data_IF_546429087825
#
_entry.id   IF_546429087825
#
_cell.length_a   1.000
_cell.length_b   1.000
_cell.length_c   1.000
_cell.angle_alpha   90.00
_cell.angle_beta   90.00
_cell.angle_gamma   90.00
#
_symmetry.space_group_name_H-M   'P 1'
#
loop_
_entity.id
_entity.type
_entity.pdbx_description
1 polymer ?
#
# COMPACT_ATOMS: atom_id res chain seq x y z
N UNK A 1 6.76 -22.15 -0.16
CA UNK A 1 6.23 -22.17 1.07
C UNK A 1 5.26 -21.00 0.95
N UNK A 2 4.28 -20.32 1.04
CA UNK A 2 3.55 -18.74 0.59
C UNK A 2 3.71 -18.03 1.83
N UNK A 3 4.23 -16.55 1.58
CA UNK A 3 4.65 -15.64 2.38
C UNK A 3 3.34 -14.55 1.96
N UNK A 4 2.60 -14.15 2.68
CA UNK A 4 2.30 -12.86 3.22
C UNK A 4 2.59 -11.35 3.04
N UNK A 5 3.00 -10.60 2.61
CA UNK A 5 3.48 -9.54 2.83
C UNK A 5 2.27 -8.45 2.99
N UNK A 6 2.16 -7.63 4.03
CA UNK A 6 1.43 -6.63 4.36
C UNK A 6 2.27 -5.11 4.74
N UNK A 7 1.75 -3.95 3.63
CA UNK A 7 2.61 -3.06 2.80
C UNK A 7 1.45 -2.23 3.37
N UNK A 8 2.18 -0.63 3.54
CA UNK A 8 1.57 0.23 3.62
C UNK A 8 2.49 1.45 2.36
N UNK A 9 1.49 2.15 1.57
CA UNK A 9 2.02 2.85 0.32
C UNK A 9 1.30 3.93 0.99
N UNK A 10 1.89 5.53 0.62
CA UNK A 10 1.45 6.58 0.52
C UNK A 10 1.42 6.92 -1.10
N UNK A 11 0.36 7.50 -1.19
CA UNK A 11 0.20 8.53 -2.55
C UNK A 11 1.06 9.99 -2.16
N UNK A 12 2.04 10.75 -3.18
CA UNK A 12 2.26 11.93 -2.92
C UNK A 12 1.55 12.49 -4.27
N UNK A 13 0.97 14.10 -3.83
CA UNK A 13 0.46 15.17 -4.57
C UNK A 13 1.72 15.36 -5.96
N UNK A 14 1.32 15.57 -6.94
CA UNK A 14 2.03 15.79 -8.03
C UNK A 14 1.10 16.57 -9.06
N UNK A 15 1.39 17.22 -9.98
CA UNK A 15 1.16 18.51 -10.49
C UNK A 15 -0.11 17.85 -11.76
N UNK A 16 -0.18 16.29 -11.85
CA UNK A 16 -1.22 15.80 -12.87
C UNK A 16 -2.07 14.51 -12.03
N UNK A 17 -1.80 14.62 -10.82
CA UNK A 17 -2.67 14.14 -9.73
C UNK A 17 -1.64 13.57 -8.55
N UNK A 18 -1.50 12.23 -8.52
CA UNK A 18 -1.06 11.60 -7.20
C UNK A 18 -0.07 10.30 -7.84
N UNK A 19 1.31 9.84 -7.35
CA UNK A 19 2.26 9.12 -7.62
C UNK A 19 2.57 7.87 -6.60
N UNK A 20 2.90 6.90 -6.53
CA UNK A 20 2.88 6.21 -5.49
C UNK A 20 4.17 6.52 -4.68
N UNK A 21 4.62 7.11 -3.82
CA UNK A 21 5.62 6.79 -2.72
C UNK A 21 6.33 6.09 -2.73
N UNK A 22 7.31 5.78 -1.19
CA UNK A 22 7.81 4.88 -0.68
C UNK A 22 7.03 3.80 0.02
N UNK A 23 7.00 2.62 -0.55
CA UNK A 23 6.26 1.40 0.26
C UNK A 23 6.65 1.18 1.35
N UNK A 24 6.24 0.69 2.85
CA UNK A 24 6.65 0.19 3.50
C UNK A 24 5.85 -1.02 4.38
N UNK A 25 6.52 -2.30 4.31
CA UNK A 25 6.46 -3.73 4.60
C UNK A 25 5.88 -3.25 6.04
N UNK A 26 4.90 -4.29 6.37
CA UNK A 26 4.45 -4.13 8.34
C UNK A 26 4.55 -5.24 8.38
N UNK A 27 4.57 -5.66 9.82
CA UNK A 27 4.22 -7.10 10.06
C UNK A 27 2.80 -7.64 10.26
N UNK A 28 1.80 -7.06 9.86
CA UNK A 28 0.61 -7.79 10.00
C UNK A 28 -0.47 -6.42 9.50
N UNK A 29 -1.92 -7.12 9.49
CA UNK A 29 -2.94 -5.98 8.70
C UNK A 29 -3.45 -4.45 10.06
N UNK A 30 -3.34 -5.08 11.17
CA UNK A 30 -3.71 -3.99 11.56
C UNK A 30 -2.63 -2.60 11.54
N UNK A 31 -1.18 -3.28 11.99
CA UNK A 31 -0.02 -2.68 11.58
C UNK A 31 0.55 -1.79 9.98
N UNK A 32 -0.14 -2.40 9.09
CA UNK A 32 -0.11 -2.06 8.04
C UNK A 32 -1.20 -0.68 7.40
N UNK A 33 -2.42 -0.98 8.43
CA UNK A 33 -3.25 0.17 8.27
C UNK A 33 -3.17 1.17 9.41
N UNK A 34 -2.78 1.01 10.33
CA UNK A 34 -2.45 1.87 11.24
C UNK A 34 -1.07 3.27 10.36
N UNK A 35 -0.37 2.42 10.12
CA UNK A 35 0.73 3.01 9.50
C UNK A 35 0.53 3.73 7.95
N UNK A 36 -0.68 3.45 7.32
CA UNK A 36 -1.03 3.99 6.15
C UNK A 36 -2.05 5.03 6.52
N UNK A 37 -2.81 5.31 7.56
CA UNK A 37 -3.39 6.06 8.49
C UNK A 37 -2.26 7.40 8.75
N UNK A 38 -1.66 7.12 8.82
CA UNK A 38 -0.62 8.09 9.71
C UNK A 38 0.16 8.79 8.17
N UNK A 39 0.36 7.62 7.70
CA UNK A 39 1.05 8.72 6.21
C UNK A 39 -0.10 9.41 5.43
N UNK A 40 -1.31 9.10 5.51
CA UNK A 40 -2.21 9.84 5.08
C UNK A 40 -2.85 11.08 5.46
N UNK A 41 -2.12 11.48 7.10
CA UNK A 41 -1.93 12.70 8.10
C UNK A 41 -1.10 13.33 7.61
N UNK A 42 -0.21 13.24 6.71
CA UNK A 42 0.92 13.95 6.65
C UNK A 42 0.33 14.58 5.36
N UNK A 43 0.78 16.15 5.38
CA UNK A 43 0.36 17.25 4.26
C UNK A 43 0.86 16.83 3.23
N UNK A 44 2.40 16.10 3.30
CA UNK A 44 3.11 16.22 1.85
C UNK A 44 1.93 14.78 1.02
N UNK A 45 1.36 14.15 1.54
CA UNK A 45 0.92 12.95 0.96
C UNK A 45 -0.49 13.54 0.31
N UNK A 46 -1.39 12.85 -0.57
CA UNK A 46 -2.29 13.15 -0.78
C UNK A 46 -3.71 11.81 -0.03
N UNK A 47 -2.87 10.80 0.02
CA UNK A 47 -3.60 9.89 0.39
C UNK A 47 -2.47 8.81 0.95
N UNK A 48 -3.00 7.52 1.43
CA UNK A 48 -2.18 6.25 1.24
C UNK A 48 -3.46 4.90 1.62
N UNK A 49 -2.86 3.88 1.29
CA UNK A 49 -3.42 2.28 1.16
C UNK A 49 -2.49 1.15 1.87
N UNK A 50 -3.57 0.27 2.81
CA UNK A 50 -3.09 -0.73 3.16
C UNK A 50 -3.62 -1.80 1.81
N UNK A 51 -2.56 -3.03 2.18
CA UNK A 51 -2.58 -3.87 0.82
C UNK A 51 -2.05 -5.10 2.15
N UNK A 52 -2.48 -6.14 1.42
CA UNK A 52 -1.79 -7.53 1.39
C UNK A 52 -1.56 -8.64 0.14
N UNK A 53 -0.40 -8.95 0.33
CA UNK A 53 0.11 -9.36 -1.22
C UNK A 53 0.56 -10.86 -0.47
N UNK A 54 -0.19 -11.91 -1.12
CA UNK A 54 0.77 -13.34 -0.89
C UNK A 54 0.96 -13.92 -2.04
N UNK A 55 2.31 -14.71 -1.31
CA UNK A 55 3.17 -15.36 -3.05
C UNK A 55 4.29 -16.23 -2.19
N UNK A 56 5.27 -16.67 -3.08
CA UNK A 56 6.10 -17.58 -2.52
C UNK A 56 7.61 -17.33 -3.25
N UNK A 57 8.54 -16.11 -2.03
CA UNK A 57 9.36 -16.00 -3.19
C UNK A 57 10.52 -16.57 -3.44
N UNK A 58 10.55 -17.57 -3.08
CA UNK A 58 11.50 -19.11 -3.78
C UNK A 58 10.95 -19.23 -5.38
N UNK A 59 10.11 -19.14 -5.45
CA UNK A 59 9.25 -19.45 -6.86
C UNK A 59 9.35 -18.19 -8.08
N UNK A 60 9.48 -16.92 -7.41
CA UNK A 60 9.12 -15.87 -7.56
C UNK A 60 7.64 -15.36 -8.10
N UNK A 61 6.54 -16.34 -7.46
CA UNK A 61 5.03 -16.24 -7.91
C UNK A 61 4.12 -15.41 -6.91
N UNK A 62 3.47 -14.09 -6.80
CA UNK A 62 2.79 -13.48 -5.85
C UNK A 62 1.28 -13.05 -6.60
N UNK A 63 0.30 -13.36 -5.63
CA UNK A 63 -0.89 -12.73 -6.29
C UNK A 63 -0.98 -11.85 -6.01
N UNK A 64 -2.33 -11.37 -6.86
CA UNK A 64 -2.56 -9.78 -6.77
C UNK A 64 -2.50 -9.30 -5.25
N UNK A 65 -2.63 -7.73 -5.92
CA UNK A 65 -2.40 -7.35 -4.09
C UNK A 65 -3.97 -7.36 -3.97
N UNK A 66 -4.18 -7.09 -2.75
CA UNK A 66 -5.64 -6.99 -2.07
C UNK A 66 -5.87 -5.94 -1.10
N UNK A 67 -6.29 -5.11 -1.55
CA UNK A 67 -6.70 -3.55 -0.57
C UNK A 67 -7.22 -4.34 0.53
N UNK A 68 -6.56 -3.43 1.53
CA UNK A 68 -7.22 -3.84 3.33
C UNK A 68 -7.89 -2.52 3.51
N UNK A 69 -7.09 -1.23 3.04
CA UNK A 69 -7.81 0.03 3.44
C UNK A 69 -7.51 1.18 2.97
N UNK A 70 -8.42 2.48 1.98
CA UNK A 70 -8.09 3.38 2.00
C UNK A 70 -7.83 4.65 2.26
N UNK A 71 -7.10 5.18 2.71
CA UNK A 71 -7.07 6.75 3.13
C UNK A 71 -6.78 7.93 2.32
N UNK A 72 -7.75 8.83 2.62
CA UNK A 72 -7.62 10.03 1.75
C UNK A 72 -7.82 9.88 -0.03
N UNK A 73 -6.68 11.14 -0.91
CA UNK A 73 -7.05 10.51 -2.24
C UNK A 73 -6.24 9.69 -2.66
N UNK A 74 -6.34 8.37 -3.44
CA UNK A 74 -5.87 7.32 -3.73
C UNK A 74 -6.29 6.88 -5.10
N UNK A 75 -5.62 6.24 -6.09
CA UNK A 75 -6.07 5.90 -6.98
C UNK A 75 -7.31 4.95 -6.87
N UNK A 76 -8.05 4.92 -7.80
CA UNK A 76 -9.52 4.29 -7.99
C UNK A 76 -9.01 2.90 -8.52
N UNK A 77 -7.96 2.81 -9.51
CA UNK A 77 -6.92 1.55 -9.88
C UNK A 77 -5.70 1.36 -9.29
N UNK A 78 -5.90 0.36 -8.62
CA UNK A 78 -4.62 0.22 -7.80
C UNK A 78 -4.36 -1.55 -8.67
N UNK A 79 -4.76 -1.70 -9.37
CA UNK A 79 -4.04 -2.72 -10.40
C UNK A 79 -2.53 -2.82 -10.28
N UNK A 80 -1.77 -2.25 -10.28
CA UNK A 80 -0.32 -2.00 -10.65
C UNK A 80 0.38 -1.98 -8.90
N UNK A 81 -0.19 -2.20 -8.18
CA UNK A 81 0.21 -2.65 -6.43
C UNK A 81 1.05 -4.04 -6.78
#
# INVERSE_FOLDING_TARGET
MAVTYYVALPFIRTEDGTAPGEAQECQGEGTAIRRAEGMSRDPANAGAVAFKRTGDPNVGEFSDAVVLKKFGDVPEDLSEL
#
